data_IF_367996190830
#
_entry.id   IF_367996190830
#
_cell.length_a   1.000
_cell.length_b   1.000
_cell.length_c   1.000
_cell.angle_alpha   90.00
_cell.angle_beta   90.00
_cell.angle_gamma   90.00
#
_symmetry.space_group_name_H-M   'P 1'
#
loop_
_entity.id
_entity.type
_entity.pdbx_description
1 polymer ?
#
# COMPACT_ATOMS: atom_id res chain seq x y z
N UNK A 1 -1.15 12.11 20.65
CA UNK A 1 -0.67 10.87 20.99
C UNK A 1 -1.34 10.16 21.08
N UNK A 2 -1.18 9.03 20.94
CA UNK A 2 -2.07 7.71 20.92
C UNK A 2 -2.52 7.40 22.02
N UNK A 3 -3.88 6.94 21.56
CA UNK A 3 -4.84 7.23 23.05
C UNK A 3 -4.16 5.47 24.18
N UNK A 4 -3.31 4.49 23.50
CA UNK A 4 -2.92 3.67 24.57
C UNK A 4 -1.75 4.12 25.54
N UNK A 5 -1.18 5.05 24.54
CA UNK A 5 -0.06 5.97 25.44
C UNK A 5 -0.64 6.77 26.97
N UNK A 6 -1.62 7.40 26.33
CA UNK A 6 -2.20 8.02 27.22
C UNK A 6 -2.78 7.37 28.43
N UNK A 7 -3.49 5.74 28.32
CA UNK A 7 -4.18 5.33 29.47
C UNK A 7 -2.95 4.52 30.44
N UNK A 8 -1.94 4.37 29.54
CA UNK A 8 -0.42 4.06 29.96
C UNK A 8 0.65 4.92 31.27
N UNK A 9 0.40 6.09 30.49
CA UNK A 9 0.65 7.40 31.28
C UNK A 9 0.50 8.51 32.08
N UNK A 10 -0.99 7.63 32.62
CA UNK A 10 -1.89 8.68 33.49
C UNK A 10 -1.32 8.77 34.78
N UNK A 11 -1.81 9.72 36.08
CA UNK A 11 -1.05 9.51 36.98
C UNK A 11 -1.79 8.50 38.16
N UNK A 12 -2.78 7.51 37.81
CA UNK A 12 -3.21 6.24 38.21
C UNK A 12 -3.49 5.40 36.86
N UNK A 13 -2.47 4.30 36.77
CA UNK A 13 -2.88 3.45 35.88
C UNK A 13 -3.76 2.82 35.97
N UNK A 14 -4.71 2.60 34.96
CA UNK A 14 -5.87 1.36 35.77
C UNK A 14 -5.32 0.11 35.07
N UNK A 15 -5.66 -0.63 36.11
CA UNK A 15 -5.70 -2.19 36.28
C UNK A 15 -7.49 -2.89 35.44
N UNK A 16 -6.78 -3.86 34.74
CA UNK A 16 -8.08 -4.76 34.77
C UNK A 16 -7.58 -5.86 35.42
N UNK A 17 -8.63 -5.87 35.90
CA UNK A 17 -8.98 -7.42 37.48
C UNK A 17 -9.89 -8.29 36.67
N UNK A 18 -9.33 -9.38 36.27
CA UNK A 18 -10.79 -10.69 36.17
C UNK A 18 -10.12 -11.85 36.90
N UNK A 19 -11.04 -12.19 37.85
CA UNK A 19 -10.54 -13.33 39.01
C UNK A 19 -9.42 -12.78 39.55
N UNK A 20 -8.67 -13.84 40.05
CA UNK A 20 -7.10 -13.57 40.49
C UNK A 20 -6.34 -12.87 39.97
N UNK A 21 -6.04 -12.61 38.34
CA UNK A 21 -5.54 -11.98 37.72
C UNK A 21 -5.61 -10.34 37.80
N UNK A 22 -4.53 -9.56 37.94
CA UNK A 22 -4.47 -8.71 37.86
C UNK A 22 -3.58 -7.82 36.61
N UNK A 23 -3.91 -7.13 35.46
CA UNK A 23 -2.87 -6.95 34.32
C UNK A 23 -3.05 -5.58 33.91
N UNK A 24 -2.46 -4.37 34.12
CA UNK A 24 -2.42 -3.11 33.30
C UNK A 24 -3.70 -3.33 32.32
N UNK A 25 -4.77 -2.47 32.11
CA UNK A 25 -5.33 -2.12 30.87
C UNK A 25 -4.61 -2.23 29.94
N UNK A 26 -3.82 -1.44 29.70
CA UNK A 26 -3.35 -1.21 28.30
C UNK A 26 -2.45 -2.02 28.29
N UNK A 27 -1.98 -3.30 28.79
CA UNK A 27 -1.59 -4.44 28.36
C UNK A 27 -2.46 -5.66 27.46
N UNK A 28 -3.91 -5.53 28.43
CA UNK A 28 -4.87 -6.58 28.05
C UNK A 28 -5.34 -5.92 26.84
N UNK A 29 -5.64 -4.92 26.73
CA UNK A 29 -6.29 -4.29 25.25
C UNK A 29 -4.94 -4.64 24.17
N UNK A 30 -3.68 -4.47 24.64
CA UNK A 30 -2.69 -4.72 23.62
C UNK A 30 -2.66 -6.57 22.98
N UNK A 31 -3.19 -7.02 23.87
CA UNK A 31 -3.06 -8.95 23.76
C UNK A 31 -4.22 -9.23 22.73
N UNK A 32 -5.56 -8.26 23.70
CA UNK A 32 -6.90 -8.96 22.98
C UNK A 32 -6.42 -8.62 21.18
N UNK A 33 -5.87 -7.11 20.95
CA UNK A 33 -6.03 -6.62 19.54
C UNK A 33 -4.64 -7.25 18.97
N UNK A 34 -3.75 -7.79 19.31
CA UNK A 34 -2.61 -8.76 18.92
C UNK A 34 -3.33 -10.68 18.81
N UNK A 35 -4.33 -10.85 19.77
CA UNK A 35 -4.38 -12.14 19.54
C UNK A 35 -5.95 -12.57 18.50
N UNK A 36 -6.52 -11.37 17.93
CA UNK A 36 -6.98 -11.04 16.81
C UNK A 36 -7.13 -11.98 15.72
N UNK A 37 -7.55 -12.52 14.66
CA UNK A 37 -6.97 -12.62 13.80
C UNK A 37 -6.85 -11.58 12.51
N UNK A 38 -5.64 -11.11 11.66
CA UNK A 38 -6.16 -10.07 10.99
C UNK A 38 -6.76 -9.70 10.16
N UNK A 39 -7.90 -9.32 10.44
CA UNK A 39 -9.15 -9.29 9.70
C UNK A 39 -9.31 -8.34 8.59
N UNK A 40 -7.50 -7.65 8.56
CA UNK A 40 -7.45 -6.91 7.05
C UNK A 40 -5.93 -6.84 7.25
N UNK A 41 -5.68 -7.53 5.88
CA UNK A 41 -4.19 -7.98 5.43
C UNK A 41 -3.97 -6.06 4.59
N UNK A 42 -3.35 -5.60 5.66
CA UNK A 42 -3.04 -4.15 4.55
C UNK A 42 -1.52 -4.04 3.79
N UNK A 43 -0.99 -5.50 3.95
CA UNK A 43 -0.33 -5.59 2.80
C UNK A 43 -0.78 -5.84 1.40
N UNK A 44 0.06 -5.11 0.68
CA UNK A 44 -0.06 -5.66 -0.69
C UNK A 44 -0.06 -7.07 -1.36
N UNK A 45 -1.27 -7.70 -1.55
CA UNK A 45 -1.15 -9.17 -1.54
C UNK A 45 -0.88 -9.54 -3.30
N UNK A 46 0.54 -9.59 -3.50
CA UNK A 46 1.47 -10.16 -4.30
C UNK A 46 1.04 -11.26 -4.83
N UNK A 47 -0.34 -11.84 -5.09
CA UNK A 47 -0.67 -13.19 -5.54
C UNK A 47 -0.04 -13.15 -7.12
N UNK A 48 0.41 -14.06 -6.96
CA UNK A 48 1.36 -14.71 -8.45
C UNK A 48 0.00 -15.39 -9.27
N UNK A 49 -1.46 -15.16 -8.53
CA UNK A 49 -3.16 -15.62 -10.07
C UNK A 49 -3.36 -14.34 -10.22
N UNK A 50 -3.25 -12.81 -9.58
CA UNK A 50 -3.33 -11.92 -10.17
C UNK A 50 -3.06 -11.39 -11.67
N UNK A 51 -1.88 -11.90 -11.88
CA UNK A 51 -1.60 -11.68 -13.44
C UNK A 51 -2.53 -11.38 -14.61
N UNK A 52 -3.68 -12.14 -14.27
CA UNK A 52 -4.94 -12.65 -15.13
C UNK A 52 -5.59 -11.70 -15.34
N UNK A 53 -6.56 -10.76 -13.86
CA UNK A 53 -7.16 -9.26 -14.29
C UNK A 53 -6.39 -8.42 -14.64
N UNK A 54 -6.40 -7.98 -16.15
CA UNK A 54 -6.34 -7.10 -16.80
C UNK A 54 -6.48 -5.84 -15.68
N UNK A 55 -6.43 -5.53 -14.42
CA UNK A 55 -6.29 -3.60 -13.99
C UNK A 55 -6.00 -2.91 -15.79
N UNK A 56 -7.12 -2.54 -15.20
CA UNK A 56 -7.04 -1.30 -16.71
C UNK A 56 -6.30 -0.15 -15.51
N UNK A 57 -4.94 0.14 -16.56
CA UNK A 57 -4.46 0.99 -15.81
C UNK A 57 -4.81 2.13 -17.00
N UNK A 58 -5.96 2.44 -15.73
CA UNK A 58 -6.42 3.98 -15.74
C UNK A 58 -4.88 4.33 -16.14
N UNK A 59 -5.00 4.96 -17.60
CA UNK A 59 -3.95 5.77 -18.10
C UNK A 59 -3.91 7.48 -17.40
N UNK A 60 -3.21 6.97 -16.45
CA UNK A 60 -3.03 8.52 -15.87
C UNK A 60 -2.98 9.52 -16.64
N UNK A 61 -4.44 9.78 -16.81
CA UNK A 61 -4.21 11.63 -17.83
C UNK A 61 -3.91 12.56 -16.92
N UNK A 62 -2.53 12.44 -17.33
CA UNK A 62 -1.85 13.88 -16.43
C UNK A 62 -2.45 14.74 -17.39
N UNK A 63 -3.43 15.57 -17.01
CA UNK A 63 -4.44 16.42 -17.27
C UNK A 63 -3.71 18.17 -18.10
N UNK A 64 -2.02 18.27 -17.70
CA UNK A 64 -1.13 19.09 -17.82
C UNK A 64 -0.14 18.42 -19.22
N UNK A 65 0.02 17.29 -19.29
CA UNK A 65 0.50 16.62 -20.31
C UNK A 65 1.11 17.06 -21.85
N UNK A 66 1.87 18.09 -22.42
CA UNK A 66 2.29 18.57 -23.79
C UNK A 66 1.91 17.59 -24.79
N UNK A 67 1.06 17.74 -25.75
CA UNK A 67 0.49 16.74 -26.22
C UNK A 67 1.38 15.81 -27.43
N UNK A 68 2.78 16.61 -27.59
CA UNK A 68 3.96 16.35 -28.29
C UNK A 68 4.29 14.95 -27.66
N UNK A 69 4.56 15.35 -26.48
CA UNK A 69 4.77 14.54 -25.27
C UNK A 69 4.36 12.76 -24.93
N UNK A 70 2.82 13.46 -25.07
CA UNK A 70 1.79 12.33 -25.26
C UNK A 70 2.17 11.34 -26.19
N UNK A 71 2.03 12.35 -27.34
CA UNK A 71 2.26 11.17 -28.63
C UNK A 71 3.60 10.59 -28.83
N UNK A 72 4.82 10.98 -28.43
CA UNK A 72 6.15 10.53 -28.23
C UNK A 72 6.00 8.98 -27.38
N UNK A 73 5.67 9.44 -26.05
CA UNK A 73 5.12 8.54 -25.02
C UNK A 73 4.56 7.08 -26.45
N UNK A 74 3.61 7.54 -26.35
CA UNK A 74 2.63 6.11 -26.94
C UNK A 74 3.62 5.73 -28.20
N UNK A 75 3.47 6.47 -29.56
CA UNK A 75 4.94 5.58 -30.21
C UNK A 75 5.77 4.79 -29.54
N UNK A 76 6.83 5.67 -28.31
CA UNK A 76 7.87 4.78 -27.73
C UNK A 76 7.59 3.40 -26.96
N UNK A 77 6.14 3.55 -26.66
CA UNK A 77 6.06 1.85 -25.58
C UNK A 77 5.29 1.05 -26.87
N UNK A 78 4.69 1.65 -27.65
CA UNK A 78 4.75 1.05 -29.03
C UNK A 78 5.69 -0.29 -29.64
N UNK A 79 6.88 0.61 -29.91
CA UNK A 79 7.54 0.54 -30.60
C UNK A 79 8.96 -0.85 -29.55
N UNK A 80 8.69 -0.04 -28.48
CA UNK A 80 9.45 -1.26 -27.16
C UNK A 80 8.41 -2.38 -27.33
N UNK A 81 7.77 -2.12 -27.05
CA UNK A 81 6.82 -3.51 -26.90
C UNK A 81 7.02 -4.67 -28.50
N UNK A 82 6.88 -3.97 -30.00
CA UNK A 82 7.09 -4.69 -30.68
C UNK A 82 8.54 -4.80 -31.12
N UNK A 83 9.73 -4.46 -30.73
CA UNK A 83 10.86 -4.66 -31.28
C UNK A 83 11.95 -5.36 -30.18
N UNK A 84 10.79 -4.90 -28.70
CA UNK A 84 11.43 -5.95 -27.18
C UNK A 84 12.20 -5.05 -26.81
N UNK A 85 12.60 -3.48 -27.41
CA UNK A 85 13.48 -2.81 -26.75
C UNK A 85 13.66 -2.13 -25.55
N UNK A 86 14.67 -1.49 -25.09
CA UNK A 86 14.17 -0.58 -23.42
C UNK A 86 13.98 0.24 -24.41
N UNK A 87 12.95 1.32 -23.12
CA UNK A 87 12.01 2.62 -23.62
C UNK A 87 13.07 3.27 -24.04
N UNK A 88 14.33 3.61 -23.65
CA UNK A 88 15.14 5.06 -24.11
C UNK A 88 15.32 4.44 -25.19
N UNK A 89 15.71 3.18 -25.75
CA UNK A 89 16.17 3.05 -27.33
C UNK A 89 15.02 3.28 -28.25
N UNK A 90 13.64 2.96 -27.64
CA UNK A 90 12.46 3.40 -28.20
C UNK A 90 12.24 4.85 -28.44
N UNK A 91 12.67 5.47 -27.55
CA UNK A 91 12.00 7.25 -27.45
C UNK A 91 13.45 8.17 -28.58
N UNK A 92 14.85 6.95 -28.19
CA UNK A 92 15.50 7.76 -29.32
C UNK A 92 14.97 7.55 -30.81
N UNK A 93 14.16 6.51 -31.09
CA UNK A 93 13.85 6.29 -32.37
C UNK A 93 12.29 7.21 -32.61
N UNK A 94 12.07 7.93 -32.08
CA UNK A 94 10.55 8.17 -32.03
C UNK A 94 10.65 9.73 -31.81
N UNK A 95 12.54 10.08 -31.75
CA UNK A 95 12.09 11.44 -31.72
C UNK A 95 13.20 11.66 -33.30
#
# INVERSE_FOLDING_TARGET
MPLLDAVAGGDKPVEFAEGESRTPLATAFRSLLSDGEPVMNFAEQATKERVGDTVKVDVAEFAEADPERLALHQKAVALSKKEGISYEAAVARCL
#
